data_IF_686679137654
#
_entry.id   IF_686679137654
#
_cell.length_a   1.000
_cell.length_b   1.000
_cell.length_c   1.000
_cell.angle_alpha   90.00
_cell.angle_beta   90.00
_cell.angle_gamma   90.00
#
_symmetry.space_group_name_H-M   'P 1'
#
loop_
_entity.id
_entity.type
_entity.pdbx_description
1 polymer ?
#
# COMPACT_ATOMS: atom_id res chain seq x y z
N UNK A 1 5.92 12.39 -21.48
CA UNK A 1 5.93 11.09 -20.37
C UNK A 1 5.71 11.48 -19.16
N UNK A 2 4.65 12.38 -18.17
CA UNK A 2 4.77 12.06 -17.10
C UNK A 2 3.19 11.75 -16.68
N UNK A 3 3.68 10.33 -16.45
CA UNK A 3 2.32 9.37 -16.06
C UNK A 3 2.32 9.77 -14.37
N UNK A 4 1.89 10.71 -13.89
CA UNK A 4 1.60 11.02 -12.76
C UNK A 4 0.64 9.70 -12.14
N UNK A 5 1.40 9.00 -11.72
CA UNK A 5 0.94 7.85 -10.89
C UNK A 5 -0.18 7.88 -9.75
N UNK A 6 -0.96 8.64 -10.05
CA UNK A 6 -2.06 9.16 -8.98
C UNK A 6 -2.72 7.41 -8.78
N UNK A 7 -2.33 7.19 -7.55
CA UNK A 7 -3.05 6.65 -6.56
C UNK A 7 -4.46 6.44 -6.89
N UNK A 8 -4.91 5.08 -8.34
CA UNK A 8 -6.63 5.27 -8.42
C UNK A 8 -6.77 3.70 -8.24
N UNK A 9 -5.70 3.00 -7.32
CA UNK A 9 -5.55 1.51 -7.28
C UNK A 9 -6.14 1.59 -6.33
N UNK A 10 -7.61 0.59 -5.68
CA UNK A 10 -8.26 0.42 -4.55
C UNK A 10 -7.24 0.18 -3.47
N UNK A 11 -6.91 0.41 -2.44
CA UNK A 11 -6.18 -0.47 -1.37
C UNK A 11 -6.24 -1.31 -0.64
N UNK A 12 -5.28 -2.19 -0.79
CA UNK A 12 -5.24 -3.70 -0.54
C UNK A 12 -6.33 -4.22 0.51
N UNK A 13 -6.68 -3.36 1.67
CA UNK A 13 -7.51 -3.57 2.44
C UNK A 13 -8.81 -3.37 2.38
N UNK A 14 -9.06 -2.65 1.02
CA UNK A 14 -10.35 -2.49 0.27
C UNK A 14 -10.27 -4.24 -0.61
N UNK A 15 -9.48 -4.58 -1.22
CA UNK A 15 -9.60 -5.75 -1.87
C UNK A 15 -9.55 -6.97 -1.63
N UNK A 16 -8.90 -7.36 0.00
CA UNK A 16 -8.71 -8.08 1.49
C UNK A 16 -10.19 -8.05 2.19
N UNK A 17 -10.53 -7.23 1.66
CA UNK A 17 -12.35 -7.04 2.60
C UNK A 17 -13.41 -7.51 1.62
N UNK A 18 -13.04 -7.74 0.75
CA UNK A 18 -13.68 -8.26 -0.40
C UNK A 18 -13.58 -9.94 -0.64
N UNK A 19 -12.14 -10.01 -0.41
CA UNK A 19 -11.92 -11.80 -0.40
C UNK A 19 -12.02 -12.58 0.86
N UNK A 20 -12.16 -11.45 2.40
CA UNK A 20 -12.45 -12.01 3.39
C UNK A 20 -14.26 -12.43 3.61
N UNK A 21 -15.15 -11.99 2.70
CA UNK A 21 -16.69 -12.26 2.53
C UNK A 21 -16.63 -13.75 1.87
N UNK A 22 -15.87 -14.07 0.86
CA UNK A 22 -15.80 -15.54 0.54
C UNK A 22 -14.97 -16.43 1.47
N UNK A 23 -13.77 -16.08 2.12
CA UNK A 23 -13.53 -16.98 3.37
C UNK A 23 -14.38 -16.80 4.42
N UNK A 24 -15.15 -16.29 4.71
CA UNK A 24 -16.06 -16.20 5.64
C UNK A 24 -17.08 -17.18 5.00
N UNK A 25 -18.00 -17.40 4.02
CA UNK A 25 -18.88 -17.86 3.44
C UNK A 25 -18.19 -19.62 3.80
N UNK A 26 -17.14 -19.56 3.77
CA UNK A 26 -16.30 -20.83 3.86
C UNK A 26 -16.48 -21.82 4.99
N UNK A 27 -15.82 -20.56 5.86
CA UNK A 27 -16.31 -20.84 7.03
C UNK A 27 -17.50 -20.86 7.80
N UNK A 28 -18.83 -20.24 7.16
CA UNK A 28 -20.04 -20.97 7.37
C UNK A 28 -20.20 -22.33 6.66
N UNK A 29 -20.23 -22.51 5.57
CA UNK A 29 -19.77 -23.81 5.05
C UNK A 29 -19.49 -24.70 6.07
N UNK A 30 -18.34 -25.04 6.64
CA UNK A 30 -17.32 -25.89 7.61
C UNK A 30 -18.48 -25.90 8.99
N UNK A 31 -19.13 -24.68 9.52
CA UNK A 31 -19.99 -24.86 10.64
C UNK A 31 -21.17 -25.33 10.37
N UNK A 32 -21.42 -25.09 9.27
CA UNK A 32 -23.08 -25.83 9.19
C UNK A 32 -22.79 -27.33 9.06
N UNK A 33 -21.37 -27.75 8.29
CA UNK A 33 -21.36 -29.12 8.30
C UNK A 33 -21.53 -30.16 9.64
N UNK A 34 -20.47 -29.17 9.86
CA UNK A 34 -19.97 -29.47 11.62
C UNK A 34 -20.95 -29.76 12.18
N UNK A 35 -22.44 -28.64 12.17
CA UNK A 35 -23.44 -28.86 12.97
C UNK A 35 -24.23 -30.02 12.29
N UNK A 36 -24.54 -30.47 11.60
CA UNK A 36 -25.26 -31.70 11.10
C UNK A 36 -24.28 -33.01 11.34
N UNK A 37 -23.33 -33.07 11.01
CA UNK A 37 -22.52 -34.41 11.91
C UNK A 37 -22.96 -34.32 13.00
N UNK A 38 -23.02 -32.98 14.21
CA UNK A 38 -23.27 -33.11 15.95
C UNK A 38 -25.03 -33.80 15.52
N UNK A 39 -26.25 -33.13 14.82
CA UNK A 39 -27.06 -33.62 15.02
C UNK A 39 -26.91 -35.02 14.68
N UNK A 40 -26.38 -35.70 13.44
CA UNK A 40 -26.14 -37.15 13.31
C UNK A 40 -25.92 -37.66 14.15
N UNK A 41 -24.70 -37.59 15.20
CA UNK A 41 -24.16 -38.21 15.95
C UNK A 41 -25.37 -38.52 17.11
N UNK A 42 -25.96 -37.34 17.73
CA UNK A 42 -27.38 -37.35 18.34
C UNK A 42 -28.40 -38.45 18.06
N UNK A 43 -28.40 -38.07 16.93
CA UNK A 43 -30.08 -38.69 16.63
C UNK A 43 -29.85 -39.81 16.25
N UNK A 44 -28.32 -40.81 16.07
CA UNK A 44 -28.07 -42.01 15.48
C UNK A 44 -28.32 -41.83 13.82
N UNK A 45 -27.99 -43.19 13.23
CA UNK A 45 -27.90 -43.45 11.70
C UNK A 45 -29.24 -44.38 12.27
N UNK A 46 -29.83 -43.56 10.97
CA UNK A 46 -31.42 -44.15 10.58
C UNK A 46 -30.74 -45.84 9.67
N UNK A 47 -31.08 -46.89 10.74
CA UNK A 47 -30.68 -48.19 10.19
C UNK A 47 -32.26 -48.56 9.51
N UNK A 48 -32.50 -48.65 8.44
CA UNK A 48 -33.80 -49.16 7.50
C UNK A 48 -34.06 -50.59 7.82
N UNK A 49 -33.52 -50.99 8.36
CA UNK A 49 -33.83 -52.69 9.01
C UNK A 49 -34.66 -52.71 10.23
N UNK A 50 -34.18 -51.27 10.89
CA UNK A 50 -35.27 -51.41 12.07
C UNK A 50 -36.57 -51.14 12.37
N UNK A 51 -37.90 -50.82 10.74
CA UNK A 51 -38.84 -50.53 10.89
C UNK A 51 -39.68 -52.10 10.60
N UNK A 52 -39.06 -53.43 10.80
CA UNK A 52 -39.71 -54.47 10.41
C UNK A 52 -39.72 -55.10 11.65
N UNK A 53 -38.65 -54.95 12.86
CA UNK A 53 -38.39 -55.94 14.11
C UNK A 53 -38.95 -55.18 15.01
N UNK A 54 -40.05 -54.35 15.37
CA UNK A 54 -40.48 -53.81 16.58
C UNK A 54 -41.81 -55.26 17.35
N UNK A 55 -42.03 -56.18 16.60
CA UNK A 55 -42.86 -57.31 17.25
C UNK A 55 -42.19 -58.72 17.92
N UNK A 56 -40.98 -59.02 17.92
CA UNK A 56 -40.58 -59.83 18.69
C UNK A 56 -39.18 -60.05 18.93
N UNK A 57 -38.44 -58.96 20.10
CA UNK A 57 -37.70 -59.34 21.10
C UNK A 57 -37.13 -58.50 21.95
N UNK A 58 -37.95 -58.77 23.45
CA UNK A 58 -37.39 -58.57 24.46
C UNK A 58 -36.26 -59.61 24.57
N UNK A 59 -35.32 -59.10 25.26
CA UNK A 59 -34.58 -60.30 25.63
C UNK A 59 -33.26 -60.70 24.65
N UNK A 60 -32.34 -59.39 24.84
CA UNK A 60 -30.92 -59.54 24.38
C UNK A 60 -30.18 -58.58 24.71
N UNK A 61 -29.33 -58.23 25.77
CA UNK A 61 -28.09 -57.88 26.59
C UNK A 61 -27.52 -56.85 25.93
N UNK A 62 -27.06 -55.56 26.17
CA UNK A 62 -26.57 -54.37 25.75
C UNK A 62 -25.44 -54.11 25.13
N UNK A 63 -25.04 -54.70 23.94
CA UNK A 63 -23.79 -54.80 22.90
C UNK A 63 -23.51 -53.49 22.21
N UNK A 64 -22.91 -52.49 22.53
CA UNK A 64 -22.83 -51.74 21.29
C UNK A 64 -22.30 -52.47 20.21
N UNK A 65 -23.03 -52.10 19.36
CA UNK A 65 -22.24 -52.79 17.97
C UNK A 65 -20.56 -52.19 18.03
N UNK A 66 -19.88 -52.75 17.77
CA UNK A 66 -18.11 -51.90 17.31
C UNK A 66 -18.33 -50.69 15.89
N UNK A 67 -18.96 -51.03 14.80
CA UNK A 67 -19.07 -50.53 13.77
C UNK A 67 -19.40 -48.95 14.17
N UNK A 68 -20.29 -48.76 15.20
CA UNK A 68 -21.36 -47.88 15.75
C UNK A 68 -20.46 -46.61 16.67
N UNK A 69 -19.37 -47.51 17.88
CA UNK A 69 -18.01 -46.89 17.87
C UNK A 69 -16.94 -46.39 17.36
N UNK A 70 -17.21 -47.24 16.14
CA UNK A 70 -15.39 -46.79 15.20
C UNK A 70 -16.20 -45.53 14.47
N UNK A 71 -17.49 -45.59 14.12
CA UNK A 71 -17.89 -44.42 13.50
C UNK A 71 -17.77 -42.87 14.63
N UNK A 72 -18.43 -43.63 15.36
CA UNK A 72 -18.64 -42.35 16.67
C UNK A 72 -17.03 -41.63 16.63
N UNK A 73 -16.31 -42.56 17.04
CA UNK A 73 -14.97 -41.75 17.20
C UNK A 73 -13.98 -40.87 15.51
N UNK A 74 -14.90 -41.94 14.53
CA UNK A 74 -14.32 -41.08 13.22
C UNK A 74 -15.09 -39.56 13.22
N UNK A 75 -16.12 -39.57 13.05
CA UNK A 75 -17.21 -38.66 13.53
C UNK A 75 -16.65 -37.45 14.49
N UNK A 76 -16.16 -37.96 15.49
CA UNK A 76 -15.98 -36.70 16.49
C UNK A 76 -14.51 -36.65 15.96
N UNK A 77 -13.37 -37.44 15.39
CA UNK A 77 -12.36 -36.72 15.00
C UNK A 77 -12.71 -35.66 13.87
N UNK A 78 -13.93 -35.71 12.91
CA UNK A 78 -14.22 -35.26 11.90
C UNK A 78 -14.07 -33.24 12.67
N UNK A 79 -15.26 -33.75 13.33
CA UNK A 79 -15.22 -32.87 14.05
C UNK A 79 -14.49 -31.37 14.47
N UNK A 80 -13.09 -32.49 15.25
CA UNK A 80 -12.24 -31.62 15.41
C UNK A 80 -11.67 -30.81 14.13
N UNK A 81 -11.03 -31.76 13.14
CA UNK A 81 -10.52 -31.54 11.58
C UNK A 81 -11.15 -29.44 11.28
N UNK A 82 -12.94 -30.46 11.12
CA UNK A 82 -13.71 -28.95 10.78
C UNK A 82 -13.03 -27.60 11.91
N UNK A 83 -13.06 -27.80 13.09
CA UNK A 83 -12.70 -26.84 13.50
C UNK A 83 -11.52 -26.02 13.45
N UNK A 84 -10.24 -26.75 13.79
CA UNK A 84 -9.31 -26.44 13.70
C UNK A 84 -8.68 -26.16 12.35
N UNK A 85 -9.75 -26.20 11.02
CA UNK A 85 -9.85 -25.41 10.03
C UNK A 85 -10.14 -24.43 9.67
N UNK A 86 -11.49 -24.31 10.47
CA UNK A 86 -11.61 -22.95 10.53
C UNK A 86 -11.31 -21.93 11.67
N UNK A 87 -10.36 -22.14 12.55
CA UNK A 87 -9.66 -21.25 13.15
C UNK A 87 -8.48 -21.20 12.57
N UNK A 88 -7.95 -21.92 11.42
CA UNK A 88 -6.77 -21.52 10.82
C UNK A 88 -7.18 -20.49 9.65
N UNK A 89 -8.30 -21.06 8.96
CA UNK A 89 -8.99 -19.63 8.45
C UNK A 89 -9.33 -18.67 8.32
N UNK A 90 -10.00 -18.55 9.56
CA UNK A 90 -10.34 -16.94 10.58
C UNK A 90 -8.58 -16.35 11.08
N UNK A 91 -7.71 -17.04 11.33
CA UNK A 91 -6.26 -16.74 11.61
C UNK A 91 -5.81 -16.14 10.62
N UNK A 92 -5.66 -16.86 9.74
CA UNK A 92 -5.36 -16.20 8.41
C UNK A 92 -6.00 -14.99 7.81
N UNK A 93 -6.96 -15.22 7.54
CA UNK A 93 -7.69 -13.83 6.96
C UNK A 93 -7.55 -12.26 8.04
N UNK A 94 -7.39 -12.43 9.54
CA UNK A 94 -7.00 -11.27 9.75
C UNK A 94 -5.60 -11.15 9.96
N UNK A 95 -4.74 -11.78 9.76
CA UNK A 95 -3.33 -11.86 9.49
C UNK A 95 -3.31 -11.31 7.85
N UNK A 96 -3.99 -11.43 7.21
CA UNK A 96 -4.05 -10.89 6.04
C UNK A 96 -4.51 -9.34 5.55
N UNK A 97 -5.59 -9.65 6.89
CA UNK A 97 -6.24 -8.13 6.75
C UNK A 97 -5.56 -6.83 7.54
N UNK A 98 -4.19 -7.63 8.61
CA UNK A 98 -3.08 -6.62 9.38
C UNK A 98 -2.33 -6.12 8.44
N UNK A 99 -1.85 -7.29 7.42
CA UNK A 99 -1.20 -7.03 6.15
C UNK A 99 -1.17 -5.69 5.33
N UNK A 100 -2.33 -6.49 5.00
CA UNK A 100 -2.89 -5.51 3.70
C UNK A 100 -3.10 -3.78 4.47
N UNK A 101 -3.37 -3.86 5.61
CA UNK A 101 -3.36 -2.23 6.14
C UNK A 101 -1.88 -1.92 6.19
N UNK A 102 -0.76 -2.29 6.74
CA UNK A 102 0.30 -2.04 7.05
C UNK A 102 0.62 -1.66 5.11
N UNK A 103 0.71 -2.13 4.39
CA UNK A 103 0.91 -2.07 2.90
C UNK A 103 0.37 -0.83 2.73
N UNK A 104 -0.86 -0.63 3.20
CA UNK A 104 -1.81 0.63 2.61
C UNK A 104 -0.97 1.46 3.36
N UNK A 105 -0.52 1.37 4.29
CA UNK A 105 0.16 2.98 5.06
C UNK A 105 1.45 2.82 4.28
N UNK A 106 2.13 2.00 4.37
CA UNK A 106 3.54 2.22 3.67
C UNK A 106 3.31 2.57 2.44
N UNK A 107 2.23 2.59 1.63
CA UNK A 107 2.49 3.42 0.41
C UNK A 107 1.99 4.80 0.65
N UNK A 108 0.99 5.23 1.31
CA UNK A 108 0.73 6.51 1.74
C UNK A 108 1.75 7.36 2.36
N UNK A 109 2.77 7.04 3.08
CA UNK A 109 3.94 7.37 3.91
C UNK A 109 4.78 7.44 2.90
N UNK A 110 5.29 6.56 1.40
CA UNK A 110 6.08 7.34 0.97
C UNK A 110 5.67 7.63 -0.27
N UNK A 111 4.50 7.64 -0.66
CA UNK A 111 3.68 9.03 -1.55
C UNK A 111 4.21 10.15 -0.31
N UNK A 112 3.65 10.30 0.55
CA UNK A 112 4.47 11.73 1.23
C UNK A 112 5.91 11.97 1.68
N UNK A 113 6.92 10.77 1.21
CA UNK A 113 8.19 11.28 1.33
C UNK A 113 8.26 11.92 0.08
N UNK A 114 7.79 11.23 -0.97
CA UNK A 114 8.32 11.69 -2.80
C UNK A 114 7.42 13.50 -3.00
N UNK A 115 6.01 13.19 -2.26
CA UNK A 115 5.78 14.91 -2.15
C UNK A 115 6.64 15.47 -1.24
N UNK A 116 7.03 15.49 -0.60
CA UNK A 116 8.34 16.40 0.43
C UNK A 116 9.32 16.47 -0.65
N UNK A 117 10.02 15.21 -0.75
CA UNK A 117 11.15 15.74 -1.96
C UNK A 117 11.12 16.48 -2.94
N UNK A 118 10.00 16.53 -3.66
CA UNK A 118 9.66 17.14 -4.79
C UNK A 118 9.43 18.73 -4.15
N UNK A 119 8.99 18.87 -3.18
CA UNK A 119 8.43 20.42 -2.65
C UNK A 119 10.06 20.88 -2.42
N UNK A 120 10.79 20.16 -1.68
CA UNK A 120 12.69 20.45 -1.65
C UNK A 120 12.96 21.09 -2.45
N UNK A 121 13.21 20.01 -3.63
CA UNK A 121 13.35 19.90 -4.89
C UNK A 121 12.94 21.25 -5.45
N UNK A 122 11.95 21.62 -5.53
CA UNK A 122 11.15 22.34 -5.75
C UNK A 122 11.78 24.02 -5.67
N UNK A 123 11.53 24.19 -3.87
CA UNK A 123 12.57 25.30 -3.42
C UNK A 123 13.89 25.20 -3.76
N UNK A 124 14.53 23.96 -3.71
CA UNK A 124 15.99 24.29 -4.10
C UNK A 124 16.10 25.17 -5.58
N UNK A 125 15.45 24.32 -6.84
CA UNK A 125 15.31 24.96 -7.82
C UNK A 125 15.40 26.51 -8.11
N UNK A 126 14.02 27.14 -7.34
CA UNK A 126 13.95 28.03 -7.22
C UNK A 126 15.13 29.13 -6.42
N UNK A 127 15.94 28.71 -5.33
CA UNK A 127 16.77 29.65 -4.93
C UNK A 127 18.17 29.43 -6.06
N UNK A 128 18.34 28.04 -6.68
CA UNK A 128 19.11 27.91 -7.79
C UNK A 128 18.93 29.46 -8.58
N UNK A 129 17.67 29.81 -9.39
CA UNK A 129 17.25 30.53 -10.45
C UNK A 129 17.54 32.00 -9.54
N UNK A 130 17.43 31.95 -8.28
CA UNK A 130 17.80 33.34 -7.88
C UNK A 130 19.14 33.54 -7.96
N UNK A 131 19.98 32.77 -7.63
CA UNK A 131 21.31 33.21 -7.65
C UNK A 131 21.76 33.51 -9.05
N UNK A 132 21.45 32.41 -9.59
CA UNK A 132 21.65 32.41 -11.65
C UNK A 132 21.14 34.07 -11.89
N UNK A 133 19.57 34.75 -11.83
CA UNK A 133 19.75 35.99 -11.84
C UNK A 133 20.35 36.81 -11.02
N UNK A 134 20.84 37.14 -10.20
CA UNK A 134 21.86 37.67 -9.34
C UNK A 134 22.74 37.58 -10.25
N UNK A 135 23.44 36.92 -10.60
CA UNK A 135 25.21 37.05 -11.08
C UNK A 135 25.31 37.87 -12.39
N UNK A 136 23.95 37.07 -12.90
CA UNK A 136 23.93 38.09 -14.33
C UNK A 136 23.49 39.71 -14.16
N UNK A 137 22.43 40.00 -13.12
CA UNK A 137 22.29 41.22 -12.84
C UNK A 137 23.42 41.91 -11.88
N UNK A 138 24.58 41.59 -11.32
CA UNK A 138 25.45 42.14 -10.88
C UNK A 138 26.43 42.43 -12.11
N UNK A 139 27.01 41.71 -12.92
CA UNK A 139 27.81 41.29 -13.99
C UNK A 139 27.03 42.63 -14.91
N UNK A 140 26.04 42.34 -15.60
CA UNK A 140 25.75 44.16 -16.35
C UNK A 140 25.56 45.15 -15.95
N UNK A 141 25.67 45.14 -14.31
CA UNK A 141 25.45 47.01 -13.85
C UNK A 141 26.96 46.80 -13.42
N UNK A 142 28.09 45.95 -13.37
CA UNK A 142 29.02 46.73 -13.53
C UNK A 142 29.93 46.80 -14.69
N UNK A 143 29.46 45.84 -15.88
CA UNK A 143 29.67 46.42 -16.95
C UNK A 143 29.19 47.75 -17.29
N UNK A 144 28.02 48.05 -17.34
CA UNK A 144 27.58 49.11 -17.99
C UNK A 144 28.87 50.48 -17.07
N UNK A 145 28.73 49.69 -15.65
CA UNK A 145 30.01 51.31 -14.89
C UNK A 145 30.78 51.24 -15.52
N UNK A 146 31.70 50.36 -15.95
CA UNK A 146 33.01 50.44 -16.45
C UNK A 146 32.93 50.86 -17.60
N UNK A 147 31.91 50.57 -18.38
CA UNK A 147 32.07 51.33 -19.86
C UNK A 147 31.78 53.27 -19.14
N UNK A 148 30.88 53.33 -18.97
CA UNK A 148 30.61 54.76 -18.07
C UNK A 148 31.96 55.53 -17.78
N UNK A 149 32.87 55.01 -16.82
CA UNK A 149 34.04 55.44 -16.24
C UNK A 149 35.00 55.09 -17.88
N UNK A 150 35.15 54.45 -18.38
CA UNK A 150 35.94 54.14 -19.97
C UNK A 150 35.85 55.16 -20.75
N UNK A 151 34.57 55.61 -20.51
CA UNK A 151 34.25 56.86 -21.72
C UNK A 151 34.44 58.15 -21.07
N UNK A 152 34.40 58.42 -19.84
CA UNK A 152 34.97 59.25 -19.05
C UNK A 152 36.45 59.96 -19.29
N UNK A 153 37.32 59.20 -18.89
CA UNK A 153 38.46 58.88 -19.14
C UNK A 153 39.01 59.18 -20.62
N UNK A 154 37.91 58.40 -21.59
CA UNK A 154 38.79 59.04 -23.36
C UNK A 154 38.18 60.12 -23.19
N UNK A 155 37.21 60.82 -22.61
CA UNK A 155 36.46 62.65 -22.99
C UNK A 155 38.07 63.07 -22.23
N UNK A 156 38.17 63.10 -20.82
CA UNK A 156 38.68 63.96 -20.39
C UNK A 156 40.71 63.52 -20.96
N UNK A 157 40.88 62.39 -21.25
CA UNK A 157 42.07 62.31 -22.21
C UNK A 157 41.87 63.14 -23.72
N UNK A 158 41.09 62.91 -23.93
CA UNK A 158 40.82 63.81 -25.15
C UNK A 158 41.20 65.38 -24.78
N UNK A 159 40.32 65.45 -23.82
CA UNK A 159 40.30 67.33 -23.70
C UNK A 159 42.03 67.63 -22.86
N UNK A 160 42.57 66.50 -22.55
CA UNK A 160 43.91 67.06 -22.54
C UNK A 160 44.68 67.20 -23.42
N UNK A 161 44.35 66.07 -24.54
CA UNK A 161 44.95 65.99 -25.52
C UNK A 161 44.87 67.73 -26.36
N UNK A 162 43.50 67.70 -26.17
CA UNK A 162 43.23 69.34 -27.04
C UNK A 162 43.83 70.50 -26.82
N UNK A 163 44.01 70.20 -24.80
CA UNK A 163 44.84 71.53 -24.23
C UNK A 163 45.87 71.61 -23.88
N UNK A 164 46.64 70.50 -24.67
CA UNK A 164 48.20 70.14 -25.31
C UNK A 164 48.44 71.23 -26.16
N UNK A 165 47.55 71.53 -27.43
CA UNK A 165 47.28 72.36 -28.34
C UNK A 165 49.07 72.73 -28.82
N UNK A 166 48.99 72.11 -30.05
CA UNK A 166 49.88 71.71 -31.11
C UNK A 166 49.10 73.27 -32.11
N UNK A 167 49.53 74.73 -31.35
CA UNK A 167 49.43 75.75 -32.05
C UNK A 167 49.83 75.92 -33.49
N UNK A 168 49.48 75.75 -34.34
CA UNK A 168 49.59 76.45 -36.09
C UNK A 168 50.79 76.78 -35.72
N UNK A 169 51.93 76.55 -36.60
CA UNK A 169 52.93 76.80 -37.31
C UNK A 169 52.77 76.58 -38.94
N UNK A 170 52.23 77.53 -39.81
CA UNK A 170 51.92 77.56 -41.47
C UNK A 170 52.98 76.85 -42.05
N UNK A 171 52.66 76.29 -42.76
CA UNK A 171 52.44 76.42 -44.26
C UNK A 171 51.39 75.59 -45.16
#
# INVERSE_FOLDING_TARGET
MEETLTCSRSPFSQVFGRQGQLMRATVQSLNSLNDQIASFMVTGPKSPEEEEDEEEKEVQQPFPHPEKETLQKSMTLMRHLLVDAQAKILRMMDDNKQLAQRIDGAIQSASQEVTNLRSELSATSRRLAELGASDSSANVLETLQHNHNAVSWYSELSDRIRSIGFGSTLL
#
